data_IF_974250693091
#
_entry.id   IF_974250693091
#
_cell.length_a   1.000
_cell.length_b   1.000
_cell.length_c   1.000
_cell.angle_alpha   90.00
_cell.angle_beta   90.00
_cell.angle_gamma   90.00
#
_symmetry.space_group_name_H-M   'P 1'
#
loop_
_entity.id
_entity.type
_entity.pdbx_description
1 polymer ?
#
# COMPACT_ATOMS: atom_id res chain seq x y z
N UNK A 1 -61.60 -15.00 15.87
CA UNK A 1 -59.78 -14.72 15.29
C UNK A 1 -59.91 -14.53 13.89
N UNK A 2 -59.24 -13.93 13.06
CA UNK A 2 -59.23 -13.33 11.93
C UNK A 2 -58.64 -14.28 10.93
N UNK A 3 -59.54 -14.56 9.57
CA UNK A 3 -58.65 -15.08 8.16
C UNK A 3 -58.95 -14.19 7.38
N UNK A 4 -57.94 -13.87 7.03
CA UNK A 4 -57.35 -12.56 5.65
C UNK A 4 -57.43 -13.12 4.83
N UNK A 5 -58.05 -13.13 3.61
CA UNK A 5 -57.79 -13.41 2.10
C UNK A 5 -56.89 -12.11 2.05
N UNK A 6 -56.23 -12.86 0.91
CA UNK A 6 -55.38 -11.25 0.14
C UNK A 6 -55.26 -11.93 -1.31
N UNK A 7 -56.40 -11.09 -1.73
CA UNK A 7 -56.62 -11.48 -3.48
C UNK A 7 -55.03 -10.79 -4.75
N UNK A 8 -54.99 -11.53 -5.19
CA UNK A 8 -53.92 -11.33 -6.17
C UNK A 8 -54.69 -10.66 -7.31
N UNK A 9 -53.76 -9.29 -7.53
CA UNK A 9 -54.85 -8.55 -9.40
C UNK A 9 -54.42 -9.74 -10.45
N UNK A 10 -55.25 -9.97 -11.35
CA UNK A 10 -54.84 -10.38 -12.47
C UNK A 10 -54.02 -9.32 -13.35
N UNK A 11 -52.70 -9.69 -14.19
CA UNK A 11 -52.16 -8.56 -14.71
C UNK A 11 -52.62 -9.18 -16.09
N UNK A 12 -53.46 -8.14 -17.03
CA UNK A 12 -53.43 -8.82 -18.32
C UNK A 12 -52.65 -8.45 -19.14
N UNK A 13 -52.85 -9.26 -20.14
CA UNK A 13 -51.74 -9.17 -21.30
C UNK A 13 -52.01 -8.75 -22.44
N UNK A 14 -51.42 -7.58 -22.41
CA UNK A 14 -51.75 -6.93 -23.51
C UNK A 14 -50.10 -7.01 -24.49
N UNK A 15 -50.20 -7.72 -26.21
CA UNK A 15 -49.27 -7.79 -26.69
C UNK A 15 -49.02 -6.12 -27.06
N UNK A 16 -47.14 -6.04 -27.05
CA UNK A 16 -46.39 -5.44 -26.94
C UNK A 16 -45.79 -6.13 -28.39
N UNK A 17 -45.79 -4.88 -29.25
CA UNK A 17 -45.18 -5.09 -30.64
C UNK A 17 -44.01 -5.43 -30.48
N UNK A 18 -42.77 -5.84 -30.97
CA UNK A 18 -41.37 -5.60 -31.22
C UNK A 18 -40.85 -4.64 -31.54
N UNK A 19 -40.87 -3.37 -30.77
CA UNK A 19 -39.69 -2.34 -31.47
C UNK A 19 -38.48 -2.71 -31.80
N UNK A 20 -38.02 -2.41 -32.66
CA UNK A 20 -36.59 -2.63 -33.25
C UNK A 20 -35.41 -1.81 -32.04
N UNK A 21 -34.89 -2.97 -31.63
CA UNK A 21 -34.00 -2.45 -30.23
C UNK A 21 -32.89 -1.93 -31.16
N UNK A 22 -32.52 -0.31 -31.21
CA UNK A 22 -31.23 0.10 -31.78
C UNK A 22 -30.29 -0.55 -30.74
N UNK A 23 -29.12 -0.83 -31.28
CA UNK A 23 -27.64 -1.49 -30.83
C UNK A 23 -26.90 -0.68 -29.67
N UNK A 24 -27.49 -0.73 -28.35
CA UNK A 24 -26.99 0.11 -27.08
C UNK A 24 -25.17 -0.10 -27.21
N UNK A 25 -24.61 0.19 -28.62
CA UNK A 25 -23.11 -0.19 -28.52
C UNK A 25 -22.22 0.88 -28.70
N UNK A 26 -22.67 2.19 -28.70
CA UNK A 26 -21.69 3.25 -28.95
C UNK A 26 -22.17 4.40 -27.66
N UNK A 27 -21.81 4.22 -26.36
CA UNK A 27 -21.51 5.54 -25.46
C UNK A 27 -20.56 4.62 -24.73
N UNK A 28 -19.02 5.49 -25.28
CA UNK A 28 -18.33 5.23 -24.05
C UNK A 28 -18.65 6.00 -22.96
N UNK A 29 -18.30 5.16 -21.63
CA UNK A 29 -18.61 5.84 -20.59
C UNK A 29 -18.21 7.27 -20.22
N UNK A 30 -18.88 8.00 -20.19
CA UNK A 30 -17.83 8.84 -19.90
C UNK A 30 -17.31 9.17 -18.67
N UNK A 31 -15.72 9.40 -18.60
CA UNK A 31 -14.89 8.92 -18.01
C UNK A 31 -15.53 9.80 -15.94
N UNK A 32 -15.83 8.99 -15.60
CA UNK A 32 -16.43 9.71 -14.07
C UNK A 32 -15.26 9.92 -13.45
N UNK A 33 -15.24 11.70 -13.63
CA UNK A 33 -14.11 12.21 -12.43
C UNK A 33 -14.26 12.07 -11.84
N UNK A 34 -13.03 11.61 -10.63
CA UNK A 34 -12.91 10.76 -9.68
C UNK A 34 -13.68 11.70 -8.67
N UNK A 35 -13.88 11.41 -7.86
CA UNK A 35 -14.71 12.49 -6.66
C UNK A 35 -13.22 12.07 -5.80
N UNK A 36 -12.40 13.49 -5.86
CA UNK A 36 -11.44 13.44 -5.50
C UNK A 36 -12.14 13.46 -3.98
N UNK A 37 -11.73 12.74 -2.87
CA UNK A 37 -12.12 13.33 -1.16
C UNK A 37 -10.85 14.32 -0.96
N UNK A 38 -10.64 15.40 -1.47
CA UNK A 38 -10.34 16.33 -0.75
C UNK A 38 -10.76 16.61 0.49
N UNK A 39 -9.81 15.81 1.81
CA UNK A 39 -9.70 16.30 3.05
C UNK A 39 -8.90 17.59 2.68
N UNK A 40 -9.76 18.55 3.43
CA UNK A 40 -9.25 20.22 3.69
C UNK A 40 -7.63 19.70 4.31
N UNK A 41 -7.00 20.80 4.34
CA UNK A 41 -5.83 20.77 4.96
C UNK A 41 -6.34 20.45 6.13
N UNK A 42 -5.20 19.45 6.87
CA UNK A 42 -4.69 18.95 8.04
C UNK A 42 -4.89 20.37 9.02
N UNK A 43 -5.74 20.85 9.72
CA UNK A 43 -5.57 21.84 10.98
C UNK A 43 -4.92 21.22 12.00
N UNK A 44 -4.03 22.00 13.27
CA UNK A 44 -3.36 21.53 13.66
C UNK A 44 -4.38 20.88 15.34
N UNK A 45 -5.75 20.93 14.93
CA UNK A 45 -6.68 20.54 16.02
C UNK A 45 -7.33 19.42 15.20
N UNK A 46 -7.29 19.10 13.92
CA UNK A 46 -6.85 17.91 13.56
C UNK A 46 -6.35 16.85 14.15
N UNK A 47 -5.01 17.18 13.37
CA UNK A 47 -3.80 16.41 13.81
C UNK A 47 -4.11 16.07 15.37
N UNK A 48 -4.08 16.99 16.25
CA UNK A 48 -4.22 17.08 17.66
C UNK A 48 -4.84 15.64 17.73
N UNK A 49 -6.44 16.01 17.73
CA UNK A 49 -7.07 15.26 17.78
C UNK A 49 -7.40 13.45 17.59
N UNK A 50 -6.55 13.28 16.38
CA UNK A 50 -6.14 11.89 15.93
C UNK A 50 -5.30 11.81 16.80
N UNK A 51 -4.28 12.66 17.01
CA UNK A 51 -2.88 11.89 17.85
C UNK A 51 -3.38 12.02 19.23
N UNK A 52 -4.24 12.42 20.28
CA UNK A 52 -5.05 11.88 21.39
C UNK A 52 -5.69 10.23 21.05
N UNK A 53 -6.45 10.24 20.09
CA UNK A 53 -7.42 9.45 19.94
C UNK A 53 -6.73 7.70 19.61
N UNK A 54 -5.18 8.41 18.43
CA UNK A 54 -4.42 7.46 18.08
C UNK A 54 -3.37 6.74 19.14
N UNK A 55 -3.05 7.65 20.44
CA UNK A 55 -2.52 7.25 21.87
C UNK A 55 -4.06 6.15 22.65
N UNK A 56 -4.65 6.99 23.34
CA UNK A 56 -5.59 6.71 24.11
C UNK A 56 -6.22 4.68 23.38
N UNK A 57 -6.66 4.68 22.20
CA UNK A 57 -6.82 3.47 21.64
C UNK A 57 -5.87 2.71 21.06
N UNK A 58 -4.96 3.10 20.55
CA UNK A 58 -3.90 2.45 19.90
C UNK A 58 -2.32 2.48 20.93
N UNK A 59 -1.49 3.50 20.94
CA UNK A 59 -0.56 3.11 20.84
C UNK A 59 0.04 3.23 22.16
N UNK A 60 -0.79 3.25 23.16
CA UNK A 60 -0.34 3.10 24.81
C UNK A 60 -1.16 1.35 24.92
N UNK A 61 -1.52 0.53 24.41
CA UNK A 61 -1.40 -0.92 24.20
C UNK A 61 -0.01 -1.54 24.26
N UNK A 62 -0.21 -2.77 24.79
CA UNK A 62 0.99 -3.65 25.03
C UNK A 62 1.46 -4.34 23.85
N UNK A 63 -0.07 -4.06 23.19
CA UNK A 63 0.40 -5.28 21.77
C UNK A 63 1.12 -4.48 20.85
N UNK A 64 0.76 -2.99 20.94
CA UNK A 64 1.10 -2.06 19.63
C UNK A 64 2.65 -2.27 19.48
N UNK A 65 2.74 -1.99 17.78
CA UNK A 65 4.12 -2.47 17.81
C UNK A 65 5.28 -1.10 17.65
N UNK A 66 6.46 -1.59 18.75
CA UNK A 66 7.30 -0.74 18.93
C UNK A 66 8.88 -1.26 18.25
N UNK A 67 9.65 0.13 17.94
CA UNK A 67 10.98 -0.47 17.82
C UNK A 67 11.70 0.31 18.16
N UNK A 68 12.86 -0.60 18.73
CA UNK A 68 13.83 -0.26 19.69
C UNK A 68 12.91 0.72 21.11
N UNK A 69 11.95 0.07 21.44
CA UNK A 69 10.89 0.31 22.51
C UNK A 69 9.76 1.70 22.21
N UNK A 70 10.24 2.24 21.05
CA UNK A 70 9.52 3.70 20.94
C UNK A 70 8.16 3.25 20.16
N UNK A 71 7.08 3.84 20.29
CA UNK A 71 6.07 3.41 19.08
C UNK A 71 6.07 3.91 18.03
N UNK A 72 5.30 3.28 16.82
CA UNK A 72 5.71 3.41 15.34
C UNK A 72 4.49 4.14 15.15
N UNK A 73 4.46 4.92 14.16
CA UNK A 73 3.89 6.07 13.55
C UNK A 73 4.54 6.12 12.01
N UNK A 74 3.40 5.15 11.11
CA UNK A 74 3.96 5.27 9.92
C UNK A 74 3.14 6.48 8.89
N UNK A 75 3.28 6.86 8.16
CA UNK A 75 2.79 8.36 7.32
C UNK A 75 3.03 7.77 5.89
N UNK A 76 1.97 7.69 4.90
CA UNK A 76 1.67 7.32 4.25
C UNK A 76 1.87 8.33 2.99
N UNK A 77 2.55 8.14 1.73
CA UNK A 77 2.70 8.66 1.03
C UNK A 77 3.13 10.59 1.36
N UNK A 78 4.43 10.39 2.19
CA UNK A 78 5.26 11.53 2.81
C UNK A 78 4.92 12.53 1.78
N UNK A 79 5.63 12.21 0.93
CA UNK A 79 5.59 13.83 -0.73
C UNK A 79 4.17 14.33 -0.68
N UNK A 80 2.91 13.90 -0.24
CA UNK A 80 1.72 14.58 -0.30
C UNK A 80 1.61 15.58 0.52
N UNK A 81 2.44 15.29 1.68
CA UNK A 81 2.41 16.22 2.66
C UNK A 81 3.21 17.58 2.15
N UNK A 82 4.56 17.07 1.48
CA UNK A 82 5.90 18.50 0.61
C UNK A 82 4.76 19.29 0.00
N UNK A 83 3.73 18.17 -0.67
CA UNK A 83 3.43 18.97 -1.94
C UNK A 83 1.81 20.10 -1.73
N UNK A 84 1.22 19.29 -0.49
CA UNK A 84 0.16 20.43 0.06
C UNK A 84 0.35 21.54 1.17
N UNK A 85 1.70 21.07 1.80
CA UNK A 85 1.89 22.10 3.10
C UNK A 85 3.10 22.66 2.62
N UNK A 86 3.80 22.56 1.62
CA UNK A 86 5.33 22.67 1.74
C UNK A 86 6.20 22.08 2.76
N UNK A 87 7.55 22.25 2.03
CA UNK A 87 8.83 21.09 3.47
C UNK A 87 8.87 21.74 4.40
N UNK A 88 8.80 23.30 4.84
CA UNK A 88 8.54 24.03 6.12
C UNK A 88 7.37 23.03 7.29
N UNK A 89 5.94 23.55 5.89
CA UNK A 89 4.86 22.82 6.68
C UNK A 89 5.14 21.91 7.10
N UNK A 90 5.26 20.93 6.53
CA UNK A 90 5.22 18.77 6.85
C UNK A 90 6.92 19.34 7.86
N UNK A 91 8.02 19.84 8.31
CA UNK A 91 8.86 19.46 8.78
C UNK A 91 7.84 19.93 10.59
N UNK A 92 7.53 21.29 10.23
CA UNK A 92 6.44 21.43 11.74
C UNK A 92 5.33 20.68 12.08
N UNK A 93 4.89 19.88 10.54
CA UNK A 93 3.81 18.53 11.22
C UNK A 93 4.68 18.05 11.58
N UNK A 94 5.75 17.16 11.55
CA UNK A 94 6.95 16.02 11.85
C UNK A 94 7.04 16.59 13.41
N UNK A 95 7.67 17.53 13.63
CA UNK A 95 7.94 18.26 14.91
C UNK A 95 6.95 18.05 16.13
N UNK A 96 5.79 18.50 15.82
CA UNK A 96 4.53 18.85 16.18
C UNK A 96 4.25 17.74 17.07
N UNK A 97 4.14 16.88 15.96
CA UNK A 97 3.90 15.19 16.20
C UNK A 97 4.95 14.64 17.36
N UNK A 98 6.01 14.87 17.13
CA UNK A 98 7.58 14.38 17.94
C UNK A 98 7.21 14.83 19.49
N UNK A 99 6.94 16.56 19.44
CA UNK A 99 6.49 16.97 20.74
C UNK A 99 5.55 16.38 21.79
N UNK A 100 4.30 16.18 21.22
CA UNK A 100 3.01 15.29 21.69
C UNK A 100 3.44 13.65 21.62
N UNK A 101 4.12 13.21 21.06
CA UNK A 101 4.64 12.08 21.65
C UNK A 101 5.57 11.44 22.69
N UNK A 102 6.39 12.41 22.70
CA UNK A 102 7.41 12.57 23.72
C UNK A 102 7.16 12.96 25.06
N UNK A 103 6.24 13.91 25.08
CA UNK A 103 5.23 14.98 26.08
C UNK A 103 4.46 13.72 26.93
N UNK A 104 3.72 12.04 26.15
CA UNK A 104 3.08 11.38 26.43
C UNK A 104 3.26 10.30 26.92
N UNK A 105 4.74 9.88 26.48
CA UNK A 105 5.46 8.81 26.17
C UNK A 105 7.19 8.63 26.86
N UNK A 106 7.08 9.60 27.27
CA UNK A 106 8.76 10.00 27.62
C UNK A 106 9.66 9.51 26.62
N UNK A 107 9.31 9.07 25.46
CA UNK A 107 9.97 8.53 24.46
C UNK A 107 9.90 9.02 23.36
N UNK A 108 10.66 9.50 22.23
CA UNK A 108 10.71 9.81 20.76
C UNK A 108 10.19 8.43 20.19
N UNK A 109 8.98 8.95 19.78
CA UNK A 109 8.59 8.03 18.62
C UNK A 109 9.21 7.48 17.36
N UNK A 110 8.87 6.53 16.98
CA UNK A 110 9.68 6.07 15.28
C UNK A 110 8.81 6.42 14.51
N UNK A 111 8.89 7.64 13.71
CA UNK A 111 8.65 8.10 12.65
C UNK A 111 9.16 7.31 11.10
N UNK A 112 8.05 6.64 10.54
CA UNK A 112 8.80 5.78 9.08
C UNK A 112 7.71 6.99 8.00
N UNK A 113 8.45 7.20 6.93
CA UNK A 113 8.13 7.68 6.09
C UNK A 113 7.62 6.43 4.53
N UNK A 114 6.41 6.83 4.70
CA UNK A 114 6.39 5.59 3.09
C UNK A 114 6.27 6.74 1.81
N UNK A 115 6.52 5.94 0.90
CA UNK A 115 6.49 6.44 -0.39
C UNK A 115 6.17 5.71 -1.52
N UNK A 116 5.90 5.85 -2.36
CA UNK A 116 4.77 5.07 -3.48
C UNK A 116 6.19 4.55 -4.52
N UNK A 117 7.59 4.95 -4.82
CA UNK A 117 8.77 4.66 -6.15
C UNK A 117 9.38 5.81 -5.90
N UNK A 118 10.57 5.34 -6.43
CA UNK A 118 11.87 5.94 -6.53
C UNK A 118 12.05 6.53 -7.22
N UNK A 119 12.30 7.74 -7.07
CA UNK A 119 12.80 8.91 -8.69
C UNK A 119 13.38 10.06 -7.33
N UNK A 120 14.28 10.96 -8.46
CA UNK A 120 15.00 11.95 -7.58
C UNK A 120 13.75 13.25 -6.96
N UNK A 121 12.64 13.18 -7.27
CA UNK A 121 11.64 14.44 -6.80
C UNK A 121 11.61 13.37 -4.86
N UNK A 122 11.22 12.16 -5.21
CA UNK A 122 11.06 11.35 -3.71
C UNK A 122 12.07 11.52 -3.02
N UNK A 123 13.49 11.12 -3.64
CA UNK A 123 14.36 10.99 -2.83
C UNK A 123 15.04 12.11 -2.64
N UNK A 124 15.00 13.23 -3.09
CA UNK A 124 15.14 14.66 -2.61
C UNK A 124 14.35 15.25 -0.94
N UNK A 125 12.99 14.60 -1.43
CA UNK A 125 12.35 15.08 0.03
C UNK A 125 12.84 14.15 1.05
N UNK A 126 13.16 12.53 0.80
CA UNK A 126 13.32 11.49 1.69
C UNK A 126 14.81 12.18 2.88
N UNK A 127 15.63 12.77 2.07
CA UNK A 127 16.98 12.97 2.33
C UNK A 127 17.06 14.52 3.61
N UNK A 128 16.14 15.04 3.23
CA UNK A 128 15.69 15.83 4.62
C UNK A 128 14.27 15.95 5.76
N UNK A 129 13.53 15.07 5.42
CA UNK A 129 12.89 14.42 6.50
C UNK A 129 12.98 13.81 7.59
N UNK A 130 12.81 14.61 8.72
CA UNK A 130 13.42 14.34 10.14
C UNK A 130 12.33 12.96 10.99
N UNK A 131 12.18 11.95 9.68
CA UNK A 131 12.01 10.41 9.99
C UNK A 131 13.16 9.57 10.55
N UNK A 132 12.26 8.56 11.65
CA UNK A 132 13.46 7.44 11.92
C UNK A 132 14.05 6.77 10.92
N UNK A 133 13.25 6.54 9.84
CA UNK A 133 12.98 5.42 9.08
C UNK A 133 12.34 5.71 7.46
N UNK A 134 12.46 5.22 6.74
CA UNK A 134 11.50 5.22 5.42
C UNK A 134 11.51 3.89 4.87
N UNK A 135 10.07 3.43 3.86
CA UNK A 135 10.24 2.51 3.55
C UNK A 135 9.36 2.64 2.25
N UNK A 136 9.29 2.08 1.00
CA UNK A 136 8.38 1.70 -0.03
C UNK A 136 6.69 1.49 0.22
N UNK A 137 5.81 1.98 -0.22
CA UNK A 137 4.05 1.02 -0.39
C UNK A 137 4.59 -0.23 -1.00
N UNK A 138 4.84 -0.92 -2.08
CA UNK A 138 5.26 -1.39 -2.74
C UNK A 138 5.83 -1.80 -3.28
N UNK A 139 6.49 -0.86 -4.22
CA UNK A 139 7.03 -0.74 -5.41
C UNK A 139 7.64 -1.39 -6.44
N UNK A 140 6.21 -2.45 -6.79
CA UNK A 140 5.66 -2.89 -8.05
C UNK A 140 4.40 -2.07 -8.16
N UNK A 141 4.34 -1.97 -9.70
CA UNK A 141 4.75 -2.25 -10.72
C UNK A 141 5.66 -1.28 -11.13
N UNK A 142 6.87 -1.62 -12.35
CA UNK A 142 7.34 -0.22 -13.42
C UNK A 142 6.72 0.36 -14.00
N UNK A 143 6.10 1.72 -12.70
CA UNK A 143 5.02 2.26 -13.49
C UNK A 143 5.12 2.87 -15.31
N UNK A 144 6.76 3.15 -15.63
CA UNK A 144 7.64 3.43 -16.56
C UNK A 144 7.38 2.10 -18.18
N UNK A 145 7.45 1.15 -17.23
CA UNK A 145 7.56 -0.24 -17.66
C UNK A 145 6.75 -0.70 -18.99
N UNK A 146 6.68 -1.99 -19.23
CA UNK A 146 5.73 -2.33 -20.39
C UNK A 146 4.37 -2.94 -19.51
N UNK A 147 3.46 -3.23 -20.24
CA UNK A 147 2.11 -2.88 -19.23
C UNK A 147 1.70 -4.22 -18.74
N UNK A 148 2.64 -5.44 -19.33
CA UNK A 148 2.53 -6.67 -18.59
C UNK A 148 4.27 -6.81 -17.83
N UNK A 149 4.13 -7.00 -16.92
CA UNK A 149 5.59 -7.39 -16.50
C UNK A 149 5.38 -8.79 -15.48
N UNK A 150 6.30 -9.18 -15.44
CA UNK A 150 7.04 -10.39 -15.10
C UNK A 150 7.62 -10.31 -13.52
N UNK A 151 7.36 -10.65 -12.74
CA UNK A 151 7.41 -10.92 -11.26
C UNK A 151 9.01 -11.19 -10.54
N UNK A 152 9.22 -12.10 -11.50
CA UNK A 152 11.20 -12.66 -11.30
C UNK A 152 12.19 -11.56 -11.97
N UNK A 153 11.60 -11.03 -13.00
CA UNK A 153 12.60 -9.99 -13.44
C UNK A 153 12.32 -8.17 -12.97
N UNK A 154 11.33 -8.05 -11.91
CA UNK A 154 11.12 -7.03 -11.48
C UNK A 154 11.97 -7.35 -9.49
N UNK A 155 12.33 -8.18 -9.17
CA UNK A 155 12.89 -8.66 -7.96
C UNK A 155 14.36 -7.92 -8.25
N UNK A 156 14.95 -8.45 -9.53
CA UNK A 156 16.88 -7.65 -8.84
C UNK A 156 16.61 -6.41 -8.95
N UNK A 157 15.78 -5.36 -10.18
CA UNK A 157 15.50 -4.26 -10.28
C UNK A 157 15.44 -3.59 -9.00
N UNK A 158 14.31 -4.02 -8.57
CA UNK A 158 14.02 -3.13 -6.88
C UNK A 158 14.79 -3.28 -6.25
N UNK A 159 16.04 -4.74 -5.83
CA UNK A 159 17.17 -4.80 -5.21
C UNK A 159 17.49 -4.02 -5.31
N UNK A 160 18.05 -3.79 -6.27
CA UNK A 160 19.26 -2.36 -7.26
C UNK A 160 18.83 -1.00 -6.62
N UNK A 161 17.49 -0.84 -6.67
CA UNK A 161 17.08 0.63 -6.61
C UNK A 161 17.03 0.89 -5.00
N UNK A 162 17.05 0.13 -4.48
CA UNK A 162 16.77 -0.05 -3.01
C UNK A 162 18.15 -0.13 -2.39
N UNK A 163 19.53 -0.54 -3.30
CA UNK A 163 20.90 -0.36 -2.65
C UNK A 163 21.13 0.87 -3.03
N UNK A 164 20.78 1.66 -4.03
CA UNK A 164 21.04 2.81 -4.94
C UNK A 164 20.63 4.40 -4.22
N UNK A 165 19.21 3.44 -3.28
CA UNK A 165 18.52 4.77 -2.75
C UNK A 165 19.12 4.89 -1.38
N UNK A 166 19.25 3.41 -0.57
CA UNK A 166 20.35 3.78 0.61
C UNK A 166 21.72 4.16 0.65
N UNK A 167 22.33 4.32 -0.75
CA UNK A 167 23.63 5.08 -0.71
C UNK A 167 23.39 6.42 -0.20
N UNK A 168 21.80 6.95 -0.92
CA UNK A 168 21.58 8.30 -1.12
C UNK A 168 21.01 8.71 0.42
N UNK A 169 20.73 8.11 1.22
CA UNK A 169 19.96 8.30 2.29
C UNK A 169 21.02 8.27 4.00
N UNK A 170 21.23 9.32 4.56
CA UNK A 170 21.26 9.40 6.40
C UNK A 170 20.63 8.45 6.88
N UNK A 171 19.70 8.20 6.83
CA UNK A 171 18.29 7.59 7.58
C UNK A 171 18.36 6.10 7.27
N UNK A 172 17.66 5.22 7.93
CA UNK A 172 17.63 3.88 6.99
C UNK A 172 16.20 3.67 6.01
N UNK A 173 16.62 3.25 4.94
CA UNK A 173 15.54 2.11 4.44
C UNK A 173 15.53 1.37 4.62
N UNK A 174 14.31 0.24 4.75
CA UNK A 174 13.98 -0.18 5.52
C UNK A 174 13.14 -1.27 4.10
N UNK A 175 13.62 -2.16 3.40
CA UNK A 175 12.75 -3.02 2.67
C UNK A 175 11.47 -3.37 2.57
N UNK A 176 10.78 -3.38 1.28
CA UNK A 176 9.43 -3.48 1.27
C UNK A 176 9.24 -4.98 0.34
N UNK A 177 8.93 -5.79 0.36
CA UNK A 177 8.42 -7.21 -0.14
C UNK A 177 6.82 -7.31 -0.69
N UNK A 178 6.50 -7.15 -1.87
CA UNK A 178 5.42 -7.13 -2.17
C UNK A 178 5.06 -7.99 -3.00
N UNK A 179 4.01 -8.63 -2.89
CA UNK A 179 3.50 -10.32 -3.55
C UNK A 179 2.98 -10.38 -4.72
N UNK A 180 2.85 -9.03 -5.39
CA UNK A 180 2.03 -8.85 -6.68
C UNK A 180 1.45 -7.56 -6.71
N UNK A 181 1.39 -7.59 -8.14
CA UNK A 181 0.16 -6.07 -9.02
C UNK A 181 -0.19 -6.24 -9.63
N UNK A 182 -1.99 -6.07 -9.73
CA UNK A 182 -3.03 -6.61 -10.73
C UNK A 182 -4.43 -5.82 -10.03
N UNK A 183 -4.48 -4.53 -10.41
CA UNK A 183 -5.41 -3.80 -10.20
C UNK A 183 -6.80 -3.73 -11.12
N UNK A 184 -6.71 -4.98 -12.35
CA UNK A 184 -7.54 -4.68 -13.25
C UNK A 184 -8.81 -4.69 -13.07
N UNK A 185 -9.05 -5.68 -11.84
CA UNK A 185 -10.32 -5.50 -11.02
C UNK A 185 -11.36 -4.50 -10.56
N UNK A 186 -10.53 -3.30 -10.63
CA UNK A 186 -11.19 -2.32 -10.16
C UNK A 186 -11.69 -1.37 -11.53
N UNK A 187 -10.96 -1.79 -12.56
CA UNK A 187 -11.62 -1.31 -13.72
C UNK A 187 -12.84 -1.78 -14.10
N UNK A 188 -13.40 -1.36 -15.51
CA UNK A 188 -14.26 -1.87 -16.27
C UNK A 188 -13.72 -2.93 -16.63
N UNK A 189 -14.43 -3.88 -17.59
CA UNK A 189 -13.62 -4.94 -18.42
C UNK A 189 -13.43 -4.44 -19.69
N UNK A 190 -12.30 -4.68 -20.45
CA UNK A 190 -11.84 -4.48 -21.48
C UNK A 190 -11.50 -5.68 -22.49
N UNK A 191 -11.56 -5.25 -23.81
CA UNK A 191 -10.90 -6.49 -24.87
C UNK A 191 -9.38 -6.75 -24.60
N UNK A 192 -8.52 -5.61 -24.54
CA UNK A 192 -7.17 -6.07 -24.68
C UNK A 192 -6.59 -5.32 -23.50
N UNK A 193 -5.93 -5.68 -22.39
CA UNK A 193 -5.34 -4.75 -21.29
C UNK A 193 -4.62 -4.27 -21.97
N UNK A 194 -3.61 -4.88 -23.06
CA UNK A 194 -2.51 -3.96 -23.15
C UNK A 194 -2.53 -2.95 -24.12
N UNK A 195 -4.15 -2.55 -24.71
CA UNK A 195 -4.13 -1.17 -25.89
C UNK A 195 -4.71 0.17 -24.44
N UNK A 196 -4.78 -0.92 -23.08
CA UNK A 196 -5.76 0.66 -22.16
C UNK A 196 -4.63 1.14 -21.33
N UNK A 197 -4.58 2.39 -21.63
CA UNK A 197 -3.91 2.97 -20.51
C UNK A 197 -4.22 3.62 -19.03
N UNK A 198 -3.44 3.71 -18.43
CA UNK A 198 -3.51 4.09 -16.68
C UNK A 198 -3.94 3.50 -15.66
N UNK A 199 -4.00 3.62 -14.90
CA UNK A 199 -4.26 2.89 -13.71
C UNK A 199 -6.01 2.47 -13.66
N UNK A 200 -6.75 1.75 -13.26
CA UNK A 200 -6.57 0.39 -13.14
C UNK A 200 -5.89 -0.59 -13.87
N UNK A 201 -6.03 -0.03 -15.37
CA UNK A 201 -5.49 -1.64 -15.66
C UNK A 201 -4.11 -1.44 -16.60
N UNK A 202 -3.51 -0.74 -16.06
CA UNK A 202 -2.09 -1.02 -16.37
C UNK A 202 -1.10 -0.33 -15.03
N UNK A 203 0.44 -0.81 -15.24
CA UNK A 203 0.59 -2.36 -15.59
C UNK A 203 0.42 -3.16 -14.51
N UNK A 204 0.00 -4.53 -15.05
CA UNK A 204 0.10 -6.04 -14.60
C UNK A 204 1.56 -6.48 -14.41
N UNK A 205 1.45 -6.86 -12.94
CA UNK A 205 2.35 -8.32 -12.92
C UNK A 205 2.28 -9.59 -13.04
N UNK A 206 2.78 -10.43 -14.09
CA UNK A 206 2.64 -11.81 -14.02
C UNK A 206 3.65 -12.97 -13.56
N UNK A 207 3.20 -13.88 -13.35
CA UNK A 207 4.37 -14.84 -13.42
C UNK A 207 4.19 -14.80 -11.29
N UNK A 208 3.73 -14.07 -10.21
CA UNK A 208 3.98 -14.43 -9.32
C UNK A 208 4.16 -15.89 -8.68
N UNK A 209 5.12 -16.26 -8.18
CA UNK A 209 4.97 -17.88 -7.07
C UNK A 209 4.99 -17.59 -5.77
N UNK A 210 4.76 -18.36 -5.13
CA UNK A 210 5.44 -18.18 -3.94
C UNK A 210 6.96 -18.38 -3.43
N UNK A 211 7.72 -19.21 -4.24
CA UNK A 211 8.92 -19.43 -4.61
C UNK A 211 9.89 -18.29 -4.89
N UNK A 212 9.19 -17.56 -6.10
CA UNK A 212 10.01 -16.18 -6.14
C UNK A 212 9.54 -14.97 -5.23
N UNK A 213 8.56 -15.01 -4.75
CA UNK A 213 8.52 -14.32 -3.08
C UNK A 213 9.23 -14.40 -2.28
N UNK A 214 9.65 -15.78 -2.15
CA UNK A 214 10.69 -15.95 -0.93
C UNK A 214 11.56 -15.59 -1.65
N UNK A 215 12.50 -15.74 -2.73
CA UNK A 215 13.24 -15.01 -2.83
C UNK A 215 13.32 -13.56 -2.88
N UNK A 216 12.19 -12.92 -2.95
CA UNK A 216 12.31 -11.38 -2.30
C UNK A 216 12.43 -11.69 -1.14
N UNK A 217 11.91 -11.98 -0.47
CA UNK A 217 12.15 -11.86 1.36
C UNK A 217 13.52 -12.25 1.67
N UNK A 218 14.60 -13.16 0.83
CA UNK A 218 15.91 -13.41 0.68
C UNK A 218 16.80 -11.97 0.59
N UNK A 219 16.43 -11.30 -0.34
CA UNK A 219 16.98 -10.40 -1.16
C UNK A 219 17.00 -9.32 0.12
N UNK A 220 15.67 -9.00 0.61
CA UNK A 220 15.04 -8.29 1.69
C UNK A 220 16.27 -8.25 3.21
N UNK A 221 16.33 -9.58 3.32
CA UNK A 221 17.34 -9.68 4.70
C UNK A 221 18.33 -9.61 4.28
N UNK A 222 19.10 -10.14 3.51
CA UNK A 222 20.44 -9.92 3.16
C UNK A 222 20.96 -8.11 2.91
N UNK A 223 19.88 -7.35 2.39
CA UNK A 223 19.95 -6.23 2.00
C UNK A 223 19.89 -5.26 3.82
N UNK A 224 18.92 -5.75 4.71
CA UNK A 224 19.37 -5.17 5.88
C UNK A 224 20.02 -5.72 7.05
N UNK A 225 20.50 -7.03 6.61
CA UNK A 225 22.09 -7.53 7.11
C UNK A 225 23.33 -6.47 6.96
N UNK A 226 23.42 -6.00 5.65
CA UNK A 226 24.24 -4.96 4.83
C UNK A 226 24.15 -3.89 5.41
N UNK A 227 23.13 -3.42 5.34
CA UNK A 227 23.02 -1.93 5.64
C UNK A 227 22.74 -1.36 6.88
N UNK A 228 21.55 -2.22 7.85
CA UNK A 228 21.04 -1.91 8.87
C UNK A 228 21.05 -3.41 9.70
N UNK A 229 22.11 -3.57 10.29
CA UNK A 229 22.18 -5.12 10.68
C UNK A 229 20.81 -5.13 12.08
N UNK A 230 21.20 -3.71 12.86
CA UNK A 230 20.51 -3.66 14.19
C UNK A 230 19.19 -3.19 13.89
N UNK A 231 18.69 -2.96 12.57
CA UNK A 231 17.20 -2.98 12.12
C UNK A 231 16.94 -4.20 11.22
N UNK A 232 16.38 -5.38 11.86
CA UNK A 232 15.46 -6.54 11.40
C UNK A 232 13.81 -6.08 10.92
N UNK A 233 14.24 -5.18 10.36
CA UNK A 233 12.44 -5.08 9.82
C UNK A 233 12.55 -5.31 8.15
N UNK A 234 11.43 -6.24 7.93
CA UNK A 234 11.41 -5.93 6.50
C UNK A 234 9.47 -5.95 6.10
N UNK A 235 9.44 -4.94 5.58
CA UNK A 235 7.73 -4.48 5.30
C UNK A 235 7.14 -5.59 4.51
N UNK A 236 5.81 -5.88 4.63
CA UNK A 236 5.14 -6.50 3.38
C UNK A 236 3.95 -5.98 2.85
N UNK A 237 3.83 -5.90 1.22
CA UNK A 237 2.97 -5.17 0.82
C UNK A 237 2.16 -6.16 0.07
N UNK A 238 1.08 -7.07 0.69
CA UNK A 238 0.38 -6.49 1.70
C UNK A 238 -0.33 -7.71 2.22
N UNK A 239 -0.94 -7.67 3.52
CA UNK A 239 -1.75 -9.13 4.32
C UNK A 239 -2.69 -9.76 3.21
N UNK A 240 -3.59 -8.37 2.90
CA UNK A 240 -4.74 -8.50 1.95
C UNK A 240 -5.34 -7.43 1.44
N UNK A 241 -4.21 -7.26 0.83
CA UNK A 241 -4.83 -6.23 -0.67
C UNK A 241 -4.75 -6.76 -1.74
N UNK A 242 -6.55 -7.45 -1.85
CA UNK A 242 -7.04 -8.04 -2.72
C UNK A 242 -7.24 -7.44 -3.47
N UNK A 243 -7.59 -5.96 -4.08
CA UNK A 243 -8.03 -5.44 -5.15
C UNK A 243 -6.65 -4.79 -5.83
N UNK A 244 -5.79 -5.26 -5.43
CA UNK A 244 -4.38 -4.60 -5.99
C UNK A 244 -3.69 -5.99 -6.69
N UNK A 245 -4.40 -7.57 -6.22
CA UNK A 245 -3.78 -8.78 -6.22
C UNK A 245 -2.20 -8.73 -5.43
N UNK A 246 -1.94 -8.11 -4.59
CA UNK A 246 -1.11 -8.21 -3.96
C UNK A 246 -1.04 -8.91 -2.42
N UNK A 247 -2.04 -9.40 -2.06
CA UNK A 247 -2.57 -9.95 -0.66
C UNK A 247 -1.54 -11.34 -0.92
N UNK A 248 -1.19 -11.42 0.30
CA UNK A 248 -0.64 -12.80 0.79
C UNK A 248 -1.34 -13.81 1.61
N UNK A 249 -2.59 -13.38 1.86
CA UNK A 249 -3.46 -14.18 3.04
C UNK A 249 -3.75 -15.15 1.70
N UNK A 250 -3.90 -16.63 2.47
CA UNK A 250 -4.60 -17.44 2.39
C UNK A 250 -5.80 -17.64 0.95
N UNK A 251 -5.05 -18.48 -0.34
CA UNK A 251 -5.85 -17.95 -1.44
C UNK A 251 -6.18 -19.19 -2.41
N UNK A 252 -7.16 -19.84 -2.60
CA UNK A 252 -7.38 -20.75 -3.58
C UNK A 252 -6.44 -21.09 -5.14
N UNK A 253 -5.53 -19.50 -5.29
CA UNK A 253 -4.31 -19.92 -5.84
C UNK A 253 -3.44 -20.45 -5.45
N UNK A 254 -3.12 -19.92 -4.16
CA UNK A 254 -1.47 -20.31 -3.75
C UNK A 254 -1.55 -20.60 -2.28
N UNK A 255 -2.89 -21.07 -1.73
CA UNK A 255 -3.25 -21.83 -0.19
C UNK A 255 -2.38 -20.70 0.34
N UNK A 256 -1.58 -21.70 1.49
CA UNK A 256 -0.83 -20.53 2.68
C UNK A 256 0.75 -20.41 1.83
N UNK A 257 1.01 -20.67 0.43
CA UNK A 257 2.54 -20.64 -0.18
C UNK A 257 2.91 -19.57 0.66
N UNK A 258 2.59 -18.28 0.41
CA UNK A 258 3.51 -16.90 0.95
C UNK A 258 3.36 -17.28 2.45
N UNK A 259 2.72 -17.56 3.26
CA UNK A 259 2.74 -17.41 4.57
C UNK A 259 4.09 -18.53 4.73
N UNK A 260 4.16 -19.57 4.45
CA UNK A 260 5.42 -20.51 4.61
C UNK A 260 6.57 -20.46 4.13
N UNK A 261 7.04 -19.33 3.31
CA UNK A 261 7.89 -18.74 2.70
C UNK A 261 8.29 -17.73 4.10
N UNK A 262 7.18 -16.97 4.32
CA UNK A 262 7.71 -15.95 5.55
C UNK A 262 8.03 -16.86 7.36
N UNK A 263 7.47 -17.66 7.27
CA UNK A 263 7.32 -18.66 8.51
C UNK A 263 9.17 -19.40 8.19
N UNK A 264 9.82 -19.89 6.96
CA UNK A 264 10.56 -20.83 7.16
C UNK A 264 12.03 -19.74 7.50
N UNK A 265 11.73 -18.50 6.76
CA UNK A 265 13.01 -17.59 6.91
C UNK A 265 12.67 -17.04 8.34
N UNK A 266 11.37 -16.32 9.07
CA UNK A 266 11.73 -16.14 10.52
C UNK A 266 12.46 -17.49 11.22
N UNK A 267 12.32 -18.66 10.93
CA UNK A 267 12.69 -19.63 11.79
C UNK A 267 13.93 -19.78 11.68
N UNK A 268 14.84 -19.23 10.17
CA UNK A 268 15.93 -19.51 10.40
C UNK A 268 16.58 -18.10 11.05
N UNK A 269 15.67 -17.14 11.07
CA UNK A 269 16.47 -15.62 11.89
C UNK A 269 16.55 -15.76 13.43
N UNK A 270 15.94 -16.88 13.46
CA UNK A 270 15.28 -17.06 15.26
C UNK A 270 16.32 -17.55 15.49
N UNK A 271 17.11 -18.98 15.00
CA UNK A 271 17.88 -20.07 15.29
C UNK A 271 19.25 -19.29 14.76
N UNK A 272 19.82 -18.04 14.00
CA UNK A 272 20.55 -17.35 14.17
C UNK A 272 20.94 -16.46 15.26
N UNK A 273 19.97 -16.44 16.40
CA UNK A 273 19.82 -15.55 17.24
C UNK A 273 20.54 -16.53 18.85
#
# INVERSE_FOLDING_TARGET
MRRSILRLPAISLHRMRPAMSTNPATRNPQPLRPVIQRSGRLSIGAVDGFLDDWIARFASRRAFLRIDGRPVLSLLNVTDFDKLYGTDGFLFLLQYIRRKLISHFGVNPFLIGVFPLIDEYHTRILQRLPVDAVTGYGMLPDWEGPPVQWYGELIPKRVAEWHRLQQRLSIPFLPVVCAGWDATLRGAPVADIRQVRGFPWRPIVAGVTPQLFGRFLDEAIAFNQRWHPAHRVVFLHAYNEWTEASAIEPSERFGSGFLEQIHARSRQLEGAL
#
